data_IF_398503652583
#
_entry.id   IF_398503652583
#
_cell.length_a   1.000
_cell.length_b   1.000
_cell.length_c   1.000
_cell.angle_alpha   90.00
_cell.angle_beta   90.00
_cell.angle_gamma   90.00
#
_symmetry.space_group_name_H-M   'P 1'
#
loop_
_entity.id
_entity.type
_entity.pdbx_description
1 polymer ?
#
# COMPACT_ATOMS: atom_id res chain seq x y z
N UNK A 1 -19.38 30.51 9.09
CA UNK A 1 -19.83 29.16 8.46
C UNK A 1 -19.56 27.94 8.09
N UNK A 2 -19.10 28.09 6.84
CA UNK A 2 -18.41 27.56 5.86
C UNK A 2 -17.27 26.84 6.43
N UNK A 3 -16.01 27.89 6.87
CA UNK A 3 -14.80 27.00 7.31
C UNK A 3 -14.75 26.10 8.27
N UNK A 4 -15.82 26.25 9.24
CA UNK A 4 -15.67 25.43 10.18
C UNK A 4 -16.26 23.99 10.01
N UNK A 5 -17.16 23.98 9.01
CA UNK A 5 -17.89 22.59 8.50
C UNK A 5 -16.72 21.97 7.22
N UNK A 6 -16.22 22.94 6.47
CA UNK A 6 -15.23 22.28 5.77
C UNK A 6 -14.29 21.46 6.28
N UNK A 7 -13.33 22.43 7.79
CA UNK A 7 -12.79 21.47 8.63
C UNK A 7 -13.03 20.72 9.64
N UNK A 8 -14.09 19.99 9.78
CA UNK A 8 -15.18 19.73 10.82
C UNK A 8 -15.17 17.80 9.18
N UNK A 9 -15.53 18.14 8.20
CA UNK A 9 -15.48 16.95 7.02
C UNK A 9 -14.32 16.33 6.94
N UNK A 10 -13.16 17.41 6.92
CA UNK A 10 -12.14 16.63 6.77
C UNK A 10 -11.26 16.01 7.66
N UNK A 11 -11.52 16.59 9.07
CA UNK A 11 -11.43 15.66 9.94
C UNK A 11 -12.21 14.37 10.60
N UNK A 12 -13.67 14.12 10.07
CA UNK A 12 -13.97 13.27 10.12
C UNK A 12 -13.87 12.36 8.95
N UNK A 13 -13.39 12.88 7.73
CA UNK A 13 -12.64 11.56 6.87
C UNK A 13 -11.57 11.31 7.00
N UNK A 14 -10.43 12.10 8.01
CA UNK A 14 -9.36 11.75 8.33
C UNK A 14 -9.43 10.44 9.26
N UNK A 15 -10.05 10.48 9.91
CA UNK A 15 -10.23 9.75 11.33
C UNK A 15 -11.45 8.29 10.95
N UNK A 16 -11.99 8.25 9.41
CA UNK A 16 -12.39 7.03 8.75
C UNK A 16 -11.40 6.58 7.84
N UNK A 17 -10.50 7.31 7.23
CA UNK A 17 -9.52 6.77 6.44
C UNK A 17 -8.49 5.89 7.97
N UNK A 18 -8.47 6.76 8.60
CA UNK A 18 -7.15 5.81 9.56
C UNK A 18 -8.02 4.54 10.40
N UNK A 19 -8.94 5.05 10.30
CA UNK A 19 -9.77 3.30 10.74
C UNK A 19 -9.82 2.22 9.55
N UNK A 20 -10.26 2.82 8.53
CA UNK A 20 -10.30 2.19 8.00
C UNK A 20 -8.61 0.93 7.65
N UNK A 21 -7.72 1.71 7.35
CA UNK A 21 -6.32 1.64 8.01
C UNK A 21 -5.91 0.19 9.24
N UNK A 22 -7.11 1.14 10.18
CA UNK A 22 -6.46 -0.24 11.16
C UNK A 22 -6.64 -1.65 10.81
N UNK A 23 -8.07 -1.49 10.39
CA UNK A 23 -8.98 -3.22 10.07
C UNK A 23 -8.27 -3.70 9.00
N UNK A 24 -7.44 -2.85 8.25
CA UNK A 24 -6.58 -3.78 6.86
C UNK A 24 -5.40 -4.49 7.89
N UNK A 25 -4.84 -3.50 8.96
CA UNK A 25 -3.69 -3.75 9.31
C UNK A 25 -3.82 -5.02 10.48
N UNK A 26 -5.11 -5.04 10.96
CA UNK A 26 -5.59 -6.46 11.69
C UNK A 26 -5.60 -7.66 11.16
N UNK A 27 -5.89 -7.52 9.74
CA UNK A 27 -6.71 -8.36 8.64
C UNK A 27 -4.84 -9.29 8.24
N UNK A 28 -3.52 -7.71 7.96
CA UNK A 28 -2.55 -8.50 7.83
C UNK A 28 -1.61 -8.97 8.98
N UNK A 29 -2.22 -8.18 9.83
CA UNK A 29 -1.54 -8.81 11.54
C UNK A 29 -1.63 -10.56 11.37
N UNK A 30 -3.32 -11.00 11.21
CA UNK A 30 -3.66 -12.27 11.06
C UNK A 30 -3.33 -12.60 10.47
N UNK A 31 -2.97 -12.82 8.35
CA UNK A 31 -2.75 -12.54 7.88
C UNK A 31 -0.99 -13.65 8.03
N UNK A 32 -0.33 -12.71 8.56
CA UNK A 32 0.91 -13.17 8.93
C UNK A 32 0.93 -13.98 10.18
N UNK A 33 0.37 -14.37 11.33
CA UNK A 33 0.56 -15.38 11.81
C UNK A 33 0.08 -16.68 11.19
N UNK A 34 -0.41 -17.00 10.23
CA UNK A 34 -1.19 -18.00 9.25
C UNK A 34 -0.09 -18.53 8.47
N UNK A 35 1.35 -17.71 7.91
CA UNK A 35 1.71 -17.05 6.96
C UNK A 35 3.22 -17.24 7.10
N UNK A 36 3.30 -17.61 8.30
CA UNK A 36 5.48 -18.48 8.73
C UNK A 36 5.46 -16.78 9.10
N UNK A 37 4.69 -15.77 9.38
CA UNK A 37 5.42 -14.49 9.97
C UNK A 37 5.42 -13.48 8.57
N UNK A 38 5.03 -13.55 7.31
CA UNK A 38 5.08 -13.12 6.24
C UNK A 38 3.76 -12.38 6.03
N UNK A 39 3.72 -11.05 5.38
CA UNK A 39 2.91 -10.20 4.98
C UNK A 39 2.15 -10.65 3.46
N UNK A 40 1.38 -10.87 2.92
CA UNK A 40 0.85 -10.81 1.69
C UNK A 40 1.75 -10.15 0.54
N UNK A 41 3.04 -11.43 0.18
CA UNK A 41 3.77 -10.94 -0.54
C UNK A 41 3.30 -10.60 -2.26
N UNK A 42 4.16 -9.27 -2.76
CA UNK A 42 4.13 -9.04 -3.79
C UNK A 42 4.85 -9.79 -4.72
N UNK A 43 4.37 -10.76 -5.93
CA UNK A 43 5.34 -11.49 -6.66
C UNK A 43 6.43 -10.81 -7.52
N UNK A 44 7.52 -11.03 -7.52
CA UNK A 44 8.47 -10.78 -8.76
C UNK A 44 8.14 -10.36 -9.98
N UNK A 45 7.27 -11.17 -10.40
CA UNK A 45 6.75 -11.13 -11.77
C UNK A 45 5.20 -11.92 -11.99
N UNK A 46 5.15 -11.52 -12.95
CA UNK A 46 3.68 -11.99 -13.71
C UNK A 46 2.39 -10.86 -13.55
N UNK A 47 1.27 -11.29 -13.91
CA UNK A 47 0.30 -10.24 -13.54
C UNK A 47 -0.38 -9.84 -12.17
N UNK A 48 0.13 -10.76 -10.65
CA UNK A 48 0.14 -10.15 -9.41
C UNK A 48 0.91 -9.40 -9.65
N UNK A 49 2.22 -9.10 -9.92
CA UNK A 49 3.30 -8.52 -9.74
C UNK A 49 3.27 -7.00 -9.15
N UNK A 50 2.43 -6.28 -8.67
CA UNK A 50 1.78 -5.47 -8.14
C UNK A 50 1.55 -5.32 -6.77
N UNK A 51 1.83 -3.90 -6.13
CA UNK A 51 1.62 -3.75 -4.57
C UNK A 51 0.22 -4.56 -4.32
N UNK A 52 -1.22 -3.94 -4.96
CA UNK A 52 -2.42 -3.86 -4.71
C UNK A 52 -2.71 -5.43 -4.07
N UNK A 53 -2.21 -6.47 -5.05
CA UNK A 53 -2.37 -7.58 -4.84
C UNK A 53 -2.84 -8.05 -3.45
N UNK A 54 -2.01 -7.45 -2.19
CA UNK A 54 -2.55 -7.56 -0.86
C UNK A 54 -4.13 -7.43 -0.77
N UNK A 55 -4.77 -6.43 -1.09
CA UNK A 55 -6.15 -6.75 -0.88
C UNK A 55 -6.98 -7.49 -1.30
N UNK A 56 -6.94 -7.94 -2.67
CA UNK A 56 -7.71 -9.55 -2.78
C UNK A 56 -7.30 -10.58 -1.94
N UNK A 57 -5.78 -10.37 -2.15
CA UNK A 57 -5.27 -11.90 -1.17
C UNK A 57 -5.91 -11.97 0.35
N UNK A 58 -6.03 -10.72 0.79
CA UNK A 58 -6.51 -10.85 2.31
C UNK A 58 -8.19 -11.22 1.89
N UNK A 59 -9.18 -10.94 0.95
CA UNK A 59 -10.24 -10.76 0.79
C UNK A 59 -10.60 -12.68 0.61
N UNK A 60 -9.94 -13.08 -0.23
CA UNK A 60 -9.67 -14.64 -0.70
C UNK A 60 -9.29 -15.28 0.93
N UNK A 61 -8.89 -14.57 1.72
CA UNK A 61 -8.85 -15.67 3.00
C UNK A 61 -9.78 -15.09 4.10
N UNK A 62 -10.64 -14.27 3.70
CA UNK A 62 -11.54 -14.25 4.47
C UNK A 62 -11.39 -13.23 5.82
N UNK A 63 -10.01 -12.61 5.65
CA UNK A 63 -9.49 -11.81 6.70
C UNK A 63 -10.35 -10.45 6.67
N UNK A 64 -10.86 -10.34 5.69
CA UNK A 64 -11.54 -8.70 5.45
C UNK A 64 -12.74 -8.70 4.47
N UNK A 65 -13.62 -8.55 4.79
CA UNK A 65 -15.17 -8.43 3.86
C UNK A 65 -14.90 -7.70 3.22
N UNK A 66 -15.36 -6.60 3.51
CA UNK A 66 -15.63 -5.50 3.30
C UNK A 66 -14.60 -4.45 2.44
N UNK A 67 -14.88 -4.37 1.12
CA UNK A 67 -14.28 -3.66 -0.14
C UNK A 67 -13.66 -2.04 0.87
N UNK A 68 -14.88 -1.57 1.50
CA UNK A 68 -14.45 -0.10 1.70
C UNK A 68 -13.52 -0.28 2.82
N UNK A 69 -12.99 -0.90 3.54
CA UNK A 69 -11.87 -0.85 4.38
C UNK A 69 -10.61 -0.31 3.77
N UNK A 70 -10.26 -0.30 2.34
CA UNK A 70 -9.34 -0.02 0.97
C UNK A 70 -9.64 1.03 0.30
N UNK A 71 -10.41 1.98 0.55
CA UNK A 71 -10.84 3.43 0.31
C UNK A 71 -10.61 4.32 1.34
N UNK A 72 -9.57 5.22 1.16
CA UNK A 72 -9.74 6.52 1.97
C UNK A 72 -11.41 7.36 1.14
N UNK A 73 -11.81 7.81 2.18
CA UNK A 73 -12.94 8.66 1.74
C UNK A 73 -12.99 9.96 0.94
N UNK A 74 -11.21 10.47 1.13
CA UNK A 74 -10.66 11.72 0.47
C UNK A 74 -10.33 11.42 -1.37
N UNK A 75 -10.14 10.09 -1.57
CA UNK A 75 -9.61 9.81 -2.42
C UNK A 75 -10.31 10.11 -3.67
N UNK A 76 -9.95 10.39 -5.20
CA UNK A 76 -11.02 10.17 -6.08
C UNK A 76 -11.41 8.83 -6.27
N UNK A 77 -11.26 8.06 -5.95
CA UNK A 77 -12.00 6.24 -6.03
C UNK A 77 -13.07 6.09 -5.36
N UNK A 78 -13.45 7.11 -3.94
CA UNK A 78 -14.14 7.56 -3.45
C UNK A 78 -15.46 8.00 -3.91
N UNK A 79 -14.62 9.22 -4.56
CA UNK A 79 -16.11 10.14 -5.41
C UNK A 79 -16.90 9.20 -6.66
N UNK A 80 -16.83 8.12 -6.66
CA UNK A 80 -16.78 7.13 -8.10
C UNK A 80 -17.60 6.05 -6.99
N UNK A 81 -18.00 5.61 -5.88
CA UNK A 81 -18.38 4.23 -5.50
C UNK A 81 -19.26 3.36 -6.40
N UNK A 82 -19.73 3.94 -7.38
CA UNK A 82 -20.58 2.55 -8.49
C UNK A 82 -19.45 2.12 -9.37
N UNK A 83 -18.37 2.40 -9.59
CA UNK A 83 -16.75 2.27 -10.33
C UNK A 83 -15.65 1.46 -9.61
N UNK A 84 -15.58 1.09 -8.44
CA UNK A 84 -14.86 0.64 -7.61
C UNK A 84 -15.39 -0.69 -6.93
N UNK A 85 -14.40 -2.04 -7.43
CA UNK A 85 -14.24 -2.86 -7.02
C UNK A 85 -12.92 -3.78 -7.22
N UNK A 86 -12.65 -4.22 -5.52
CA UNK A 86 -11.39 -4.85 -5.75
C UNK A 86 -10.99 -6.53 -6.30
N UNK A 87 -10.44 -6.61 -7.43
CA UNK A 87 -10.38 -7.74 -8.59
C UNK A 87 -10.20 -9.12 -7.48
N UNK A 88 -10.44 -9.96 -8.14
CA UNK A 88 -10.07 -11.44 -7.55
C UNK A 88 -9.17 -11.39 -8.24
N UNK A 89 -7.93 -12.69 -7.76
CA UNK A 89 -6.71 -13.34 -7.81
C UNK A 89 -6.96 -14.32 -8.89
N UNK A 90 -8.14 -14.47 -9.27
CA UNK A 90 -8.74 -15.05 -10.51
C UNK A 90 -8.49 -14.66 -11.74
N UNK A 91 -9.60 -13.16 -11.84
CA UNK A 91 -9.84 -12.30 -12.38
C UNK A 91 -8.27 -11.66 -13.06
N UNK A 92 -7.02 -10.95 -12.29
CA UNK A 92 -6.47 -10.65 -12.19
C UNK A 92 -5.24 -12.18 -13.39
N UNK A 93 -4.64 -13.06 -12.95
CA UNK A 93 -4.63 -14.21 -13.02
C UNK A 93 -4.78 -14.16 -14.91
N UNK A 94 -5.52 -14.34 -14.89
CA UNK A 94 -6.42 -14.59 -16.47
C UNK A 94 -6.77 -13.03 -17.39
N UNK A 95 -6.48 -12.00 -16.69
CA UNK A 95 -6.38 -10.82 -17.67
C UNK A 95 -4.91 -10.19 -18.53
N UNK A 96 -5.67 -9.56 -19.42
CA UNK A 96 -4.38 -9.16 -20.41
C UNK A 96 -4.50 -8.06 -20.85
N UNK A 97 -3.43 -7.68 -21.31
CA UNK A 97 -3.44 -5.65 -21.86
C UNK A 97 -4.17 -4.90 -20.80
N UNK A 98 -5.48 -4.36 -21.78
CA UNK A 98 -5.63 -2.87 -20.83
C UNK A 98 -6.45 -3.67 -20.00
N UNK A 99 -7.60 -5.15 -20.04
CA UNK A 99 -7.99 -5.18 -18.78
C UNK A 99 -7.10 -5.53 -17.70
N UNK A 100 -5.78 -5.80 -17.94
CA UNK A 100 -4.92 -6.54 -17.12
C UNK A 100 -4.41 -4.86 -15.66
N UNK A 101 -4.14 -3.98 -16.96
CA UNK A 101 -3.68 -2.47 -16.30
C UNK A 101 -5.05 -2.20 -15.67
N UNK A 102 -5.89 -2.12 -15.67
CA UNK A 102 -7.32 -1.69 -15.09
C UNK A 102 -7.38 -2.17 -13.83
N UNK A 103 -7.14 -3.84 -13.88
CA UNK A 103 -7.62 -4.28 -12.45
C UNK A 103 -6.25 -4.01 -11.49
N UNK A 104 -5.06 -4.32 -12.25
CA UNK A 104 -3.96 -3.69 -11.19
C UNK A 104 -4.01 -2.76 -10.79
N UNK A 105 -4.84 -1.77 -11.39
CA UNK A 105 -5.21 -0.09 -10.74
C UNK A 105 -5.92 0.12 -9.72
N UNK A 106 -6.95 -1.23 -9.33
CA UNK A 106 -8.02 -1.12 -8.78
C UNK A 106 -7.45 -1.51 -7.47
N UNK A 107 -7.07 -2.58 -7.76
CA UNK A 107 -6.33 -3.99 -6.08
C UNK A 107 -5.95 -3.82 -5.16
N UNK A 108 -5.81 -2.42 -5.02
CA UNK A 108 -5.47 -1.92 -3.64
C UNK A 108 -6.55 -1.20 -3.25
N UNK A 109 -6.88 -0.64 -3.62
CA UNK A 109 -7.97 0.60 -3.64
C UNK A 109 -7.15 1.66 -3.61
N UNK A 110 -7.56 2.73 -2.91
CA UNK A 110 -7.08 4.31 -2.51
C UNK A 110 -5.63 4.35 -1.43
N UNK A 111 -4.96 2.88 -1.53
CA UNK A 111 -3.96 2.77 -0.48
C UNK A 111 -2.80 1.95 -1.16
N UNK A 112 -1.59 2.25 -0.72
CA UNK A 112 -0.25 1.95 -0.87
C UNK A 112 -0.06 0.98 -0.05
N UNK A 113 0.49 0.43 -0.56
CA UNK A 113 1.35 -1.24 0.05
C UNK A 113 3.03 -1.59 -0.06
N UNK A 114 3.20 -1.65 1.14
CA UNK A 114 4.99 -2.45 1.18
C UNK A 114 5.42 -3.20 -0.21
N UNK A 115 6.39 -2.73 -1.48
CA UNK A 115 6.98 -3.75 -1.88
C UNK A 115 8.43 -4.36 -1.86
N UNK A 116 7.94 -5.03 -0.67
CA UNK A 116 9.42 -5.81 -0.17
C UNK A 116 10.44 -5.45 -0.61
N UNK A 117 12.27 -5.98 -0.67
CA UNK A 117 13.33 -5.46 -0.37
C UNK A 117 13.86 -6.68 -0.93
N UNK A 118 15.19 -5.73 -1.36
CA UNK A 118 16.37 -6.69 -1.63
C UNK A 118 17.58 -7.32 -0.48
N UNK A 119 17.77 -8.45 -0.63
CA UNK A 119 18.66 -8.87 0.40
C UNK A 119 19.73 -9.93 -0.05
N UNK A 120 20.57 -10.04 -0.33
CA UNK A 120 22.09 -11.20 -1.09
C UNK A 120 21.76 -10.98 -2.49
N UNK A 121 21.44 -9.80 -3.05
CA UNK A 121 20.84 -9.76 -4.55
C UNK A 121 19.77 -10.79 -4.93
N UNK A 122 18.76 -10.94 -3.59
CA UNK A 122 17.31 -11.67 -4.13
C UNK A 122 15.95 -10.89 -3.57
N UNK A 123 15.57 -11.26 -3.99
CA UNK A 123 13.66 -10.35 -3.07
C UNK A 123 12.74 -11.12 -3.17
N UNK A 124 12.56 -10.51 -1.83
CA UNK A 124 12.07 -10.91 -0.67
C UNK A 124 10.78 -9.90 -0.12
N UNK A 125 9.67 -10.84 0.45
CA UNK A 125 8.73 -10.65 0.54
C UNK A 125 9.02 -9.77 2.41
N UNK A 126 8.18 -8.94 2.85
CA UNK A 126 7.81 -8.26 4.17
C UNK A 126 7.56 -9.00 5.41
N UNK A 127 8.49 -9.37 5.94
CA UNK A 127 8.28 -10.51 7.42
C UNK A 127 7.68 -9.87 8.61
N UNK A 128 6.64 -10.12 9.33
CA UNK A 128 6.12 -8.99 10.67
C UNK A 128 7.41 -9.25 11.07
N UNK A 129 8.05 -8.14 12.04
CA UNK A 129 8.85 -7.77 13.09
C UNK A 129 8.44 -6.78 14.26
N UNK A 130 7.05 -6.03 14.11
CA UNK A 130 6.42 -5.39 15.06
C UNK A 130 6.85 -3.81 15.01
N UNK A 131 7.83 -3.56 14.20
CA UNK A 131 8.65 -2.51 13.58
C UNK A 131 8.12 -1.04 13.98
N UNK A 132 7.95 -0.26 14.90
CA UNK A 132 7.34 0.67 15.09
C UNK A 132 7.27 1.47 14.16
N UNK A 133 8.70 1.93 13.03
CA UNK A 133 9.38 2.68 12.24
C UNK A 133 8.62 2.03 10.79
N UNK A 134 8.91 1.07 10.57
CA UNK A 134 8.22 0.29 9.19
C UNK A 134 7.22 0.35 8.97
N UNK A 135 6.76 0.98 7.88
CA UNK A 135 5.43 1.22 7.14
C UNK A 135 5.01 0.42 6.53
N UNK A 136 4.00 -0.23 5.94
CA UNK A 136 3.00 -1.42 6.15
C UNK A 136 2.29 -0.98 4.55
N UNK A 137 1.31 0.16 4.88
CA UNK A 137 0.27 0.47 4.30
C UNK A 137 0.71 2.19 4.38
N UNK A 138 0.13 3.02 3.13
CA UNK A 138 -0.09 4.23 3.20
C UNK A 138 -1.29 4.63 2.55
N UNK A 139 -2.15 6.09 2.69
CA UNK A 139 -2.72 6.49 1.40
C UNK A 139 -1.96 6.46 0.33
N UNK A 140 -2.65 6.39 -1.46
CA UNK A 140 -1.50 5.89 -2.30
C UNK A 140 -0.64 7.13 -2.37
N UNK A 141 0.71 6.75 -2.95
CA UNK A 141 0.83 8.04 -3.34
C UNK A 141 0.73 8.36 -4.83
N UNK A 142 1.30 9.73 -4.90
CA UNK A 142 1.55 10.28 -6.04
C UNK A 142 2.32 10.14 -7.22
N UNK A 143 1.97 10.01 -8.65
CA UNK A 143 2.98 9.88 -9.49
C UNK A 143 3.49 11.35 -9.92
N UNK A 144 2.69 12.64 -9.30
CA UNK A 144 2.60 13.65 -9.72
C UNK A 144 2.74 14.82 -8.57
N UNK A 145 2.73 14.10 -7.94
CA UNK A 145 3.44 15.22 -6.15
C UNK A 145 4.76 15.25 -6.18
N UNK A 146 6.09 16.36 -5.69
CA UNK A 146 7.06 16.58 -5.14
C UNK A 146 6.97 14.93 -4.04
N UNK A 147 8.23 14.35 -3.84
CA UNK A 147 8.67 13.27 -3.13
C UNK A 147 7.69 11.84 -2.69
N UNK A 148 6.78 11.99 -4.01
CA UNK A 148 5.33 11.01 -4.20
C UNK A 148 4.72 10.75 -3.13
N UNK A 149 4.02 12.32 -2.69
CA UNK A 149 2.85 12.81 -1.35
C UNK A 149 1.74 12.29 -2.09
N UNK A 150 0.98 11.38 -0.90
CA UNK A 150 -0.48 11.24 -1.37
C UNK A 150 -1.58 12.28 -1.95
N UNK A 151 -1.87 12.51 -2.90
CA UNK A 151 -3.47 13.20 -3.07
C UNK A 151 -4.22 13.28 -2.60
N UNK A 152 -4.31 12.39 -1.39
CA UNK A 152 -5.81 11.94 -0.51
C UNK A 152 -5.35 13.38 0.48
N UNK A 153 -6.41 13.46 0.89
CA UNK A 153 -6.52 14.52 2.10
C UNK A 153 -6.40 16.25 1.73
N UNK A 154 -6.36 16.18 -0.03
CA UNK A 154 -6.34 17.65 -0.19
C UNK A 154 -4.60 17.57 -0.08
N UNK A 155 -4.11 16.51 -0.36
CA UNK A 155 -2.31 16.86 -0.33
C UNK A 155 -1.45 17.41 1.12
N UNK A 156 -2.75 17.64 2.08
CA UNK A 156 -2.17 18.44 3.48
C UNK A 156 -1.41 17.11 4.53
N UNK A 157 -1.12 15.67 3.51
CA UNK A 157 0.04 14.39 4.86
C UNK A 157 -0.54 13.68 4.28
N UNK A 158 -0.49 12.65 5.23
CA UNK A 158 -0.89 11.01 4.72
C UNK A 158 -0.70 10.34 5.82
N UNK A 159 -1.87 9.28 5.86
CA UNK A 159 -1.68 8.60 6.68
C UNK A 159 -1.04 7.07 6.37
N UNK A 160 0.24 6.78 7.51
CA UNK A 160 0.86 5.53 7.47
C UNK A 160 0.37 4.47 8.83
N UNK A 161 0.29 2.97 8.45
CA UNK A 161 0.06 2.16 9.26
C UNK A 161 1.48 1.76 8.93
N UNK A 162 1.99 1.19 10.15
CA UNK A 162 3.09 0.80 10.88
C UNK A 162 3.19 -0.39 11.16
N UNK A 163 4.30 -1.16 10.87
CA UNK A 163 4.28 -2.79 11.10
C UNK A 163 3.68 -3.24 12.50
N UNK A 164 4.20 -2.58 13.90
CA UNK A 164 3.64 -2.56 15.15
C UNK A 164 1.75 -2.32 15.10
N UNK A 165 1.23 -2.10 14.29
CA UNK A 165 0.12 -1.80 14.04
C UNK A 165 -0.59 -0.54 14.14
N UNK A 166 0.50 0.74 14.08
CA UNK A 166 0.10 1.77 14.80
C UNK A 166 -0.27 2.86 13.69
N UNK A 167 -1.58 3.81 13.55
CA UNK A 167 -1.89 4.56 12.08
C UNK A 167 -1.58 5.79 12.52
N UNK A 168 0.02 6.13 11.95
CA UNK A 168 0.12 7.85 11.85
C UNK A 168 0.15 8.87 10.89
N UNK A 169 -0.39 9.70 11.25
CA UNK A 169 -0.60 10.88 10.03
C UNK A 169 0.68 12.01 9.93
N UNK A 170 1.17 11.88 8.75
CA UNK A 170 2.46 12.44 8.29
C UNK A 170 2.08 13.41 7.31
N UNK A 171 3.08 14.60 7.83
CA UNK A 171 2.56 16.15 6.06
C UNK A 171 3.75 15.79 5.59
N UNK A 172 4.85 15.19 5.71
CA UNK A 172 5.82 14.25 4.79
C UNK A 172 5.85 12.73 4.94
N UNK A 173 7.16 12.38 3.94
CA UNK A 173 6.91 11.23 3.33
C UNK A 173 7.77 10.20 4.59
N UNK A 174 8.07 10.86 5.56
CA UNK A 174 9.40 10.30 6.45
C UNK A 174 8.53 10.32 8.21
N UNK A 175 9.28 9.06 8.99
CA UNK A 175 8.86 9.17 10.36
C UNK A 175 10.58 10.00 10.90
N UNK A 176 10.12 11.01 11.43
CA UNK A 176 11.03 11.95 12.40
C UNK A 176 12.40 11.09 12.24
N UNK A 177 12.79 11.02 13.39
CA UNK A 177 13.98 9.99 13.78
C UNK A 177 14.83 8.72 13.08
N UNK A 178 13.62 8.55 12.10
CA UNK A 178 13.74 6.93 11.72
C UNK A 178 15.11 6.99 10.41
N UNK A 179 15.42 6.01 10.22
CA UNK A 179 17.00 5.86 9.32
C UNK A 179 16.06 5.94 7.59
N UNK A 180 14.88 5.78 7.63
CA UNK A 180 13.99 5.61 5.99
C UNK A 180 13.93 7.25 5.85
N UNK A 181 14.28 7.82 4.68
CA UNK A 181 14.43 9.10 4.31
C UNK A 181 12.83 9.62 3.78
N UNK A 182 12.48 8.20 3.08
CA UNK A 182 11.22 8.34 2.21
C UNK A 182 10.19 7.29 1.83
N UNK A 183 9.63 7.07 2.53
CA UNK A 183 8.75 5.79 2.47
C UNK A 183 7.89 5.30 0.87
N UNK A 184 8.11 6.34 0.57
CA UNK A 184 7.51 6.17 -1.48
C UNK A 184 8.89 5.86 -2.47
N UNK A 185 9.92 5.98 -1.66
CA UNK A 185 11.18 5.69 -2.92
C UNK A 185 11.87 4.78 -1.88
N UNK A 186 12.86 3.91 -2.81
CA UNK A 186 13.99 2.91 -2.06
C UNK A 186 15.35 3.75 -1.35
N UNK A 187 16.50 3.71 -1.01
CA UNK A 187 17.89 4.39 -1.01
C UNK A 187 18.16 4.15 -2.19
N UNK A 188 17.56 3.84 -3.10
CA UNK A 188 18.12 4.13 -4.76
C UNK A 188 17.45 5.27 -5.31
N UNK A 189 16.58 6.08 -4.67
CA UNK A 189 15.96 7.00 -5.29
C UNK A 189 14.43 6.07 -6.30
N UNK A 190 14.10 4.91 -6.30
CA UNK A 190 13.16 4.94 -7.12
C UNK A 190 11.77 3.58 -6.11
N UNK A 191 10.77 4.03 -6.83
CA UNK A 191 9.50 3.38 -6.85
C UNK A 191 9.46 1.91 -6.89
N UNK A 192 10.47 1.30 -6.05
CA UNK A 192 10.94 -0.24 -6.17
C UNK A 192 10.76 -1.09 -5.23
N UNK A 193 11.29 -2.14 -4.67
CA UNK A 193 11.56 -3.00 -3.80
C UNK A 193 12.66 -1.93 -3.47
N UNK A 194 12.23 -2.04 -1.56
CA UNK A 194 13.33 -1.87 -0.53
C UNK A 194 15.14 -2.27 -0.99
N UNK A 195 15.81 -1.07 -0.57
CA UNK A 195 17.27 -1.51 -0.86
C UNK A 195 18.02 -2.65 -0.17
N UNK A 196 16.81 -2.50 1.11
CA UNK A 196 17.79 -3.50 2.22
C UNK A 196 16.14 -3.70 2.64
N UNK A 197 16.04 -4.81 4.22
CA UNK A 197 15.05 -5.03 4.97
C UNK A 197 14.68 -4.02 5.69
N UNK A 198 15.17 -2.97 5.76
CA UNK A 198 14.50 -1.93 6.96
C UNK A 198 14.14 -0.50 6.02
N UNK A 199 14.33 -0.82 4.43
CA UNK A 199 14.11 0.20 3.54
C UNK A 199 12.25 -0.02 3.09
N UNK A 200 11.53 0.88 3.94
CA UNK A 200 10.26 0.73 3.40
C UNK A 200 9.65 1.24 2.40
N UNK A 201 9.15 0.82 1.27
CA UNK A 201 8.56 1.37 0.66
C UNK A 201 7.30 1.16 -0.03
N UNK A 202 6.51 1.91 -0.25
CA UNK A 202 4.61 1.72 -0.17
C UNK A 202 4.66 2.26 -2.05
N UNK A 203 4.41 1.02 -2.69
CA UNK A 203 3.66 1.16 -4.24
C UNK A 203 2.44 1.93 -4.28
N UNK A 204 1.71 2.75 -5.29
CA UNK A 204 0.79 2.40 -5.60
C UNK A 204 0.27 1.29 -5.93
N UNK A 205 -1.13 1.32 -5.43
CA UNK A 205 -1.79 -0.08 -6.53
C UNK A 205 -1.12 -1.01 -7.68
N UNK A 206 -0.78 0.00 -8.80
CA UNK A 206 -0.17 -0.98 -10.07
C UNK A 206 1.73 -0.70 -10.20
N UNK A 207 1.90 0.04 -8.94
CA UNK A 207 3.50 -0.41 -8.56
C UNK A 207 4.06 -1.97 -8.49
N UNK A 208 4.96 -2.04 -9.16
CA UNK A 208 6.10 -3.38 -9.24
C UNK A 208 7.04 -3.52 -8.64
N UNK A 209 7.48 -4.40 -7.71
CA UNK A 209 8.53 -4.43 -7.08
C UNK A 209 10.00 -4.45 -7.76
N UNK A 210 9.91 -4.98 -9.20
CA UNK A 210 11.05 -4.98 -9.66
C UNK A 210 10.71 -4.20 -10.63
N UNK A 211 11.71 -3.14 -11.34
CA UNK A 211 11.29 -2.20 -12.65
C UNK A 211 11.59 -3.47 -13.75
N UNK A 212 11.06 -3.16 -14.89
CA UNK A 212 10.95 -4.09 -16.40
C UNK A 212 12.71 -3.82 -16.84
N UNK A 213 14.07 -3.43 -16.19
CA UNK A 213 15.16 -3.22 -16.37
C UNK A 213 16.37 -4.22 -15.42
N UNK A 214 16.18 -4.79 -14.38
CA UNK A 214 16.98 -5.27 -14.11
C UNK A 214 16.69 -6.66 -14.08
N UNK A 215 17.95 -7.76 -14.05
CA UNK A 215 17.72 -8.96 -13.97
C UNK A 215 18.13 -9.37 -12.47
N UNK A 216 17.03 -9.90 -12.15
CA UNK A 216 16.68 -10.37 -10.45
C UNK A 216 16.95 -12.06 -10.58
N UNK A 217 17.63 -12.73 -9.62
CA UNK A 217 17.43 -14.36 -9.91
C UNK A 217 16.24 -14.19 -8.66
N UNK A 218 15.28 -14.76 -8.83
CA UNK A 218 13.81 -15.05 -8.43
C UNK A 218 14.19 -16.54 -7.75
N UNK A 219 13.89 -16.73 -6.36
CA UNK A 219 14.00 -18.38 -5.88
C UNK A 219 12.34 -18.81 -5.56
N UNK A 220 12.06 -19.81 -6.38
CA UNK A 220 10.27 -20.14 -6.65
C UNK A 220 10.24 -20.70 -5.01
#
# INVERSE_FOLDING_TARGET
>A
FFPAIANSRFHARLATCRNNMRQVGVALTEYSQSNGGYFPRVPARGNLAVAGVYAPTLMENELITGQQFFLCPSSELAEQPGRFRIPTLAEMRSASGRQLARLQRLAGGSLGYNLGHFADGEYHGTRNQSRPYFALISDTPSVNLAGHQSANHGGSGQNFLLEDGSVRYLKNCRLGDCSDDNFFVSDRGFVEAGAHPDDSVLGHSASSPIPWAVPVRVQD
#
